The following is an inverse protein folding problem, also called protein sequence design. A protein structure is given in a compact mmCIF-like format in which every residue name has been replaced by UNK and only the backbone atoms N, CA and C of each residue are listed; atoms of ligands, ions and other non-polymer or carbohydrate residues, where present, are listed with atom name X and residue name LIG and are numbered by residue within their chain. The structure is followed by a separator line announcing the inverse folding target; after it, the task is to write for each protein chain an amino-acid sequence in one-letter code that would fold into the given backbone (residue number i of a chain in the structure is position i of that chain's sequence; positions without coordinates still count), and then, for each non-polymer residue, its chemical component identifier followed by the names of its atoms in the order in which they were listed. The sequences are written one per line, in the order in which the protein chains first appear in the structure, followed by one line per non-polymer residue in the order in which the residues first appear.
data_IF_170878814152
#
_entry.id   IF_170878814152
#
_cell.length_a   1.000
_cell.length_b   1.000
_cell.length_c   1.000
_cell.angle_alpha   90.00
_cell.angle_beta   90.00
_cell.angle_gamma   90.00
#
_symmetry.space_group_name_H-M   'P 1'
#
loop_
_entity.id
_entity.type
_entity.pdbx_description
1 polymer ?
#
# COMPACT_ATOMS: atom_id res chain seq x y z
N UNK A 1 21.03 -2.93 16.05
CA UNK A 1 21.55 -1.62 15.77
C UNK A 1 23.59 -2.24 15.03
N UNK A 2 23.80 -2.44 13.85
CA UNK A 2 24.88 -2.51 13.36
C UNK A 2 25.60 -1.13 13.54
N UNK A 3 26.92 -0.86 13.46
CA UNK A 3 27.78 0.02 13.31
C UNK A 3 27.74 0.51 11.67
N UNK A 4 27.69 1.52 11.09
CA UNK A 4 27.40 1.37 9.69
C UNK A 4 28.77 3.25 9.92
N UNK A 5 29.73 2.92 8.98
CA UNK A 5 30.57 3.89 8.22
C UNK A 5 30.38 4.33 6.93
N UNK A 6 30.65 5.54 6.32
CA UNK A 6 30.60 6.08 5.21
C UNK A 6 30.62 7.24 4.94
N UNK A 7 30.94 7.89 3.66
CA UNK A 7 30.81 8.89 3.37
C UNK A 7 29.64 9.74 3.08
N UNK A 8 29.19 10.65 3.59
CA UNK A 8 28.08 11.07 3.10
C UNK A 8 28.49 13.03 2.43
N UNK A 9 28.28 13.24 0.61
CA UNK A 9 28.61 14.62 0.62
C UNK A 9 29.78 14.74 0.93
N UNK A 10 31.23 14.16 1.11
CA UNK A 10 32.47 14.53 1.34
C UNK A 10 32.58 14.33 3.05
N UNK A 11 31.50 14.06 3.32
CA UNK A 11 31.42 14.28 5.25
C UNK A 11 32.14 12.52 5.56
N UNK A 12 32.89 12.26 6.96
CA UNK A 12 32.75 11.11 7.13
C UNK A 12 31.17 11.10 7.88
N UNK A 13 30.52 9.70 8.00
CA UNK A 13 29.62 9.56 9.00
C UNK A 13 29.52 8.75 9.62
N UNK A 14 29.53 8.32 11.23
CA UNK A 14 29.34 6.80 11.93
C UNK A 14 28.11 7.07 12.28
N UNK A 15 27.40 5.95 12.61
CA UNK A 15 25.64 5.50 12.65
C UNK A 15 25.49 4.22 13.02
N UNK A 16 24.69 4.37 14.20
CA UNK A 16 24.55 2.93 14.61
C UNK A 16 22.64 2.99 13.93
N UNK A 17 22.19 1.96 13.22
CA UNK A 17 21.29 1.45 12.50
C UNK A 17 20.37 0.38 12.59
N UNK A 18 19.46 -0.03 12.18
CA UNK A 18 18.80 -1.56 12.28
C UNK A 18 18.90 -2.09 10.35
N UNK A 19 19.53 -3.53 10.60
CA UNK A 19 19.88 -3.47 9.10
C UNK A 19 18.69 -3.46 8.05
N UNK A 20 17.07 -3.06 8.30
CA UNK A 20 16.62 -2.74 7.53
C UNK A 20 16.65 -1.33 7.02
N UNK A 21 16.89 -0.33 8.08
CA UNK A 21 17.17 0.90 7.84
C UNK A 21 17.29 0.97 6.09
N UNK A 22 16.62 1.74 5.14
CA UNK A 22 16.81 1.82 3.87
C UNK A 22 17.85 3.02 3.94
N UNK A 23 18.70 3.36 2.53
CA UNK A 23 19.41 4.09 2.75
C UNK A 23 18.82 5.84 2.83
N UNK A 24 17.39 5.69 2.24
CA UNK A 24 16.91 6.84 2.19
C UNK A 24 16.53 7.71 3.33
N UNK A 25 15.82 6.46 4.43
CA UNK A 25 15.83 6.64 6.02
C UNK A 25 16.96 7.37 6.74
N UNK A 26 18.09 6.75 6.37
CA UNK A 26 19.23 7.16 7.41
C UNK A 26 19.38 8.67 6.54
N UNK A 27 19.43 8.81 5.13
CA UNK A 27 19.87 10.43 4.67
C UNK A 27 18.47 11.35 5.28
N UNK A 28 17.55 11.21 5.26
CA UNK A 28 16.53 11.78 5.36
C UNK A 28 16.41 11.76 7.02
N UNK A 29 16.17 10.99 7.96
CA UNK A 29 15.58 11.16 9.42
C UNK A 29 16.63 10.98 10.25
N UNK A 30 17.86 10.76 9.74
CA UNK A 30 19.41 10.31 11.21
C UNK A 30 19.94 11.64 10.34
N UNK A 31 20.05 12.11 9.40
CA UNK A 31 21.05 13.22 8.82
C UNK A 31 20.17 14.51 8.49
N UNK A 32 19.33 14.32 7.96
CA UNK A 32 18.48 15.67 7.56
C UNK A 32 18.73 16.03 6.44
N UNK A 33 19.38 15.50 5.71
CA UNK A 33 19.11 15.27 4.18
C UNK A 33 18.01 15.30 3.58
N UNK A 34 16.87 16.35 3.50
CA UNK A 34 15.66 16.09 3.21
C UNK A 34 15.24 16.23 2.00
N UNK A 35 16.26 16.42 0.68
CA UNK A 35 16.22 16.79 -0.62
C UNK A 35 16.05 15.21 -1.64
N UNK A 36 16.41 14.56 -0.54
CA UNK A 36 15.98 13.21 -1.36
C UNK A 36 14.45 12.89 -0.97
N UNK A 37 13.64 12.20 -1.84
CA UNK A 37 11.76 12.18 -1.85
C UNK A 37 12.02 10.58 -2.05
N UNK A 38 10.81 10.40 -0.86
CA UNK A 38 10.32 8.91 -1.01
C UNK A 38 8.90 9.12 -1.59
N UNK A 39 8.55 8.62 -2.88
CA UNK A 39 7.08 8.24 -3.77
C UNK A 39 6.73 7.09 -3.64
N UNK A 40 7.00 6.36 -4.13
CA UNK A 40 6.87 4.59 -4.06
C UNK A 40 7.13 3.63 -3.00
N UNK A 41 8.57 3.80 -2.83
CA UNK A 41 9.49 2.57 -1.81
C UNK A 41 9.64 1.36 -2.34
N UNK A 42 9.31 1.47 -3.33
CA UNK A 42 9.33 0.09 -4.55
C UNK A 42 10.33 0.49 -5.39
N UNK A 43 11.47 1.26 -5.48
CA UNK A 43 12.35 1.28 -6.45
C UNK A 43 12.38 1.88 -8.01
N UNK A 44 10.40 2.25 -8.29
CA UNK A 44 9.89 2.52 -9.30
C UNK A 44 9.92 3.97 -9.81
N UNK A 45 10.24 4.73 -9.26
CA UNK A 45 9.68 6.05 -9.11
C UNK A 45 10.62 7.31 -9.22
N UNK A 46 11.75 6.74 -9.18
CA UNK A 46 13.11 7.34 -9.15
C UNK A 46 13.35 8.83 -7.60
N UNK A 47 12.45 9.30 -7.85
CA UNK A 47 12.45 10.74 -6.82
C UNK A 47 13.47 10.35 -5.62
N UNK A 48 13.86 9.38 -5.06
CA UNK A 48 14.77 8.88 -3.93
C UNK A 48 16.49 8.69 -4.32
N UNK A 49 16.56 9.04 -5.99
CA UNK A 49 17.63 8.97 -6.71
C UNK A 49 19.00 9.82 -6.00
N UNK A 50 20.05 9.19 -5.76
CA UNK A 50 21.75 9.61 -5.24
C UNK A 50 22.36 8.82 -6.30
N UNK A 51 23.99 9.27 -5.81
CA UNK A 51 24.99 8.70 -6.30
C UNK A 51 25.19 7.78 -5.30
N UNK A 52 25.67 6.77 -5.50
CA UNK A 52 26.47 5.71 -4.55
C UNK A 52 28.23 5.51 -5.23
N UNK A 53 28.80 5.71 -4.99
CA UNK A 53 30.30 5.30 -5.64
C UNK A 53 29.80 6.40 -7.02
N UNK A 54 29.82 6.71 -7.37
CA UNK A 54 29.67 7.51 -8.54
C UNK A 54 28.53 7.14 -9.61
N UNK A 55 27.60 6.09 -9.09
CA UNK A 55 26.20 5.29 -10.18
C UNK A 55 25.20 6.04 -9.26
N UNK A 56 24.38 6.07 -10.16
CA UNK A 56 22.45 6.57 -9.77
C UNK A 56 22.13 5.46 -9.54
N UNK A 57 21.64 5.52 -7.81
CA UNK A 57 20.86 4.08 -7.38
C UNK A 57 19.81 4.44 -6.23
N UNK A 58 18.42 3.69 -6.40
CA UNK A 58 17.55 3.81 -5.21
C UNK A 58 17.90 3.81 -4.34
N UNK A 59 17.77 4.91 -3.84
CA UNK A 59 18.46 4.89 -1.96
C UNK A 59 17.18 4.14 -1.20
N UNK A 60 16.02 4.04 -1.68
CA UNK A 60 14.76 3.58 -0.98
C UNK A 60 14.55 1.83 -0.71
N UNK A 61 15.18 1.06 -1.72
CA UNK A 61 15.54 0.12 -1.98
C UNK A 61 16.82 -0.52 -1.61
N UNK A 62 17.91 0.20 -1.20
CA UNK A 62 19.10 0.48 -0.56
C UNK A 62 19.40 0.06 0.46
N UNK A 63 19.72 -1.03 1.71
CA UNK A 63 19.67 -1.02 2.91
C UNK A 63 20.92 0.13 3.10
N UNK A 64 21.30 1.05 4.28
CA UNK A 64 21.91 1.47 4.63
C UNK A 64 23.26 0.61 5.24
N UNK A 65 23.09 -0.62 5.49
CA UNK A 65 23.80 -1.32 6.17
C UNK A 65 24.59 -2.14 4.46
N UNK A 66 24.15 -1.67 3.67
CA UNK A 66 24.38 -2.37 2.32
C UNK A 66 26.05 -1.10 1.67
N UNK A 67 25.30 -0.08 2.51
CA UNK A 67 26.04 1.04 1.62
C UNK A 67 27.29 0.97 2.64
N UNK A 68 28.01 0.45 3.63
CA UNK A 68 29.02 0.54 4.39
C UNK A 68 30.41 1.12 3.79
N UNK A 69 31.17 1.52 4.05
CA UNK A 69 32.60 1.82 3.05
C UNK A 69 32.31 3.03 2.03
N UNK A 70 31.05 3.17 1.50
CA UNK A 70 30.99 3.99 0.07
C UNK A 70 31.20 5.36 0.16
N UNK A 71 31.23 6.33 -0.79
CA UNK A 71 30.91 7.43 -1.15
C UNK A 71 29.67 7.82 -1.38
N UNK A 72 28.20 8.33 -0.48
CA UNK A 72 27.46 8.50 -1.61
C UNK A 72 27.00 10.17 -1.38
N UNK A 73 26.28 10.62 -2.67
CA UNK A 73 25.97 12.07 -3.00
C UNK A 73 24.53 12.31 -3.17
N UNK A 74 24.06 13.23 -2.33
CA UNK A 74 22.99 13.73 -2.91
C UNK A 74 22.52 15.29 -3.18
N UNK A 75 21.29 15.55 -3.65
CA UNK A 75 21.09 16.73 -3.88
C UNK A 75 22.06 18.33 -3.15
N UNK A 76 21.88 18.13 -1.89
CA UNK A 76 22.63 18.68 -1.29
C UNK A 76 24.07 19.01 -1.40
N UNK A 77 24.92 18.19 -2.15
CA UNK A 77 26.26 18.49 -2.42
C UNK A 77 26.65 18.93 -3.42
N UNK A 78 25.59 19.18 -4.37
CA UNK A 78 25.59 19.72 -5.76
C UNK A 78 25.73 21.31 -6.01
N UNK A 79 26.10 22.28 -4.77
CA UNK A 79 26.05 23.55 -4.91
C UNK A 79 26.84 24.72 -5.41
N UNK A 80 28.34 23.94 -5.42
CA UNK A 80 29.41 23.93 -6.12
C UNK A 80 29.81 23.32 -7.35
N UNK A 81 29.08 22.14 -7.78
CA UNK A 81 29.14 21.50 -9.03
C UNK A 81 28.64 22.59 -10.01
N UNK A 82 30.10 22.72 -11.25
CA UNK A 82 29.22 23.72 -12.01
C UNK A 82 28.03 23.42 -13.44
N UNK A 83 28.80 21.75 -13.27
CA UNK A 83 27.31 21.01 -14.28
C UNK A 83 26.41 21.25 -13.62
N UNK A 84 26.11 20.89 -12.11
CA UNK A 84 24.60 20.98 -11.31
C UNK A 84 24.11 22.67 -11.69
N UNK A 85 24.88 23.28 -11.62
CA UNK A 85 24.53 25.01 -12.35
C UNK A 85 24.37 25.04 -13.77
N UNK A 86 24.34 24.80 -14.47
CA UNK A 86 24.01 24.40 -15.88
C UNK A 86 22.52 23.58 -15.98
N UNK A 87 22.76 22.71 -15.32
CA UNK A 87 21.10 21.84 -15.15
C UNK A 87 20.43 22.42 -15.01
N UNK A 88 20.30 23.28 -13.45
CA UNK A 88 19.01 23.82 -12.43
C UNK A 88 18.72 25.45 -13.57
N UNK A 89 19.59 25.92 -14.12
CA UNK A 89 19.47 27.08 -15.21
C UNK A 89 19.09 26.60 -16.29
N UNK A 90 19.25 25.19 -17.05
CA UNK A 90 18.04 24.81 -17.75
C UNK A 90 16.89 24.33 -17.85
N UNK A 91 16.71 23.63 -16.32
CA UNK A 91 15.49 23.04 -16.03
C UNK A 91 14.67 23.85 -15.56
N UNK A 92 15.56 25.53 -15.17
CA UNK A 92 14.50 26.38 -15.05
C UNK A 92 14.02 27.37 -16.41
N UNK A 93 15.00 27.53 -17.42
CA UNK A 93 14.55 28.15 -18.96
C UNK A 93 13.40 27.19 -19.88
N UNK A 94 13.46 25.74 -19.27
CA UNK A 94 12.71 25.17 -19.87
C UNK A 94 10.85 24.18 -19.10
N UNK A 95 11.03 24.99 -17.97
CA UNK A 95 9.81 25.06 -17.40
C UNK A 95 10.19 23.41 -17.00
N UNK A 96 11.21 22.95 -16.41
CA UNK A 96 11.53 21.13 -16.06
C UNK A 96 10.81 20.59 -15.00
N UNK A 97 10.52 21.89 -14.18
CA UNK A 97 9.74 21.45 -12.97
C UNK A 97 8.51 22.34 -12.36
N UNK A 98 7.70 21.77 -12.04
CA UNK A 98 6.59 22.30 -11.04
C UNK A 98 6.35 22.50 -9.90
N UNK A 99 5.76 21.08 -9.24
CA UNK A 99 5.71 20.88 -7.79
C UNK A 99 7.01 20.90 -7.20
N UNK A 100 7.98 20.17 -7.74
CA UNK A 100 9.52 20.40 -7.45
C UNK A 100 9.96 18.64 -6.43
N UNK A 101 8.71 18.20 -6.39
CA UNK A 101 8.73 16.41 -5.88
C UNK A 101 9.63 15.67 -6.82
N UNK A 102 9.50 15.75 -7.70
CA UNK A 102 10.30 14.94 -8.75
C UNK A 102 12.10 15.33 -8.76
N UNK A 103 12.11 16.56 -8.54
CA UNK A 103 13.60 17.60 -9.42
C UNK A 103 14.66 16.98 -8.82
N UNK A 104 14.88 16.39 -7.63
CA UNK A 104 16.05 16.13 -6.64
C UNK A 104 16.61 15.28 -7.14
N UNK A 105 15.90 13.59 -7.77
CA UNK A 105 16.13 12.73 -8.49
C UNK A 105 16.08 12.77 -9.45
N UNK A 106 15.51 13.86 -10.27
CA UNK A 106 15.54 14.02 -11.75
C UNK A 106 16.98 14.41 -12.05
N UNK A 107 17.33 15.55 -11.17
CA UNK A 107 18.66 16.63 -11.44
C UNK A 107 19.77 15.44 -11.42
N UNK A 108 19.80 14.74 -9.76
CA UNK A 108 20.76 13.79 -10.16
C UNK A 108 21.13 12.50 -11.36
N UNK A 109 19.72 12.10 -11.73
CA UNK A 109 20.37 11.43 -13.37
C UNK A 109 20.22 12.55 -14.31
N UNK A 110 20.00 13.43 -14.36
CA UNK A 110 20.02 14.33 -15.31
C UNK A 110 21.66 14.69 -15.55
N UNK A 111 22.23 14.59 -14.36
CA UNK A 111 23.71 15.11 -14.17
C UNK A 111 24.89 14.11 -14.95
N UNK A 112 24.19 12.48 -14.51
CA UNK A 112 24.74 11.33 -14.76
C UNK A 112 24.82 11.41 -16.30
N UNK A 113 23.40 11.42 -16.88
CA UNK A 113 23.46 11.47 -18.55
C UNK A 113 24.44 12.17 -19.19
N UNK A 114 23.95 13.71 -18.56
CA UNK A 114 25.02 14.60 -19.37
C UNK A 114 26.83 14.24 -18.72
N UNK A 115 26.95 13.51 -18.13
CA UNK A 115 28.54 13.28 -17.64
C UNK A 115 28.69 12.22 -18.70
N UNK A 116 27.90 11.15 -18.54
CA UNK A 116 28.24 10.08 -19.16
C UNK A 116 28.09 9.91 -21.02
N UNK A 117 26.97 10.64 -21.07
CA UNK A 117 26.36 10.55 -22.75
C UNK A 117 26.64 11.58 -23.28
N UNK A 118 27.34 12.19 -24.12
CA UNK A 118 27.76 13.80 -23.93
C UNK A 118 27.35 14.50 -25.73
N UNK A 119 26.87 13.15 -26.09
CA UNK A 119 26.26 13.22 -27.53
C UNK A 119 24.51 12.65 -27.42
N UNK A 120 23.99 12.45 -26.11
CA UNK A 120 22.26 11.98 -26.01
C UNK A 120 21.38 12.84 -26.65
N UNK A 121 20.85 12.24 -27.72
CA UNK A 121 19.76 12.79 -28.04
C UNK A 121 18.28 12.78 -27.25
N UNK A 122 17.35 13.28 -27.98
CA UNK A 122 15.89 13.47 -26.91
C UNK A 122 15.46 11.64 -27.01
N UNK A 123 15.80 10.68 -27.62
CA UNK A 123 15.21 9.93 -27.37
C UNK A 123 15.83 9.10 -26.23
N UNK A 124 17.24 9.08 -26.40
CA UNK A 124 18.09 8.60 -25.41
C UNK A 124 17.94 8.65 -23.95
N UNK A 125 17.93 10.41 -24.12
CA UNK A 125 17.44 10.66 -22.70
C UNK A 125 16.14 10.52 -21.62
N UNK A 126 15.10 10.23 -23.06
CA UNK A 126 13.82 9.51 -22.22
C UNK A 126 14.25 7.74 -22.23
N UNK A 127 14.90 7.49 -22.36
CA UNK A 127 15.35 6.15 -21.78
C UNK A 127 15.94 6.38 -21.18
N UNK A 128 17.35 6.82 -20.91
CA UNK A 128 17.76 7.35 -19.39
C UNK A 128 16.35 7.58 -18.39
N UNK A 129 15.92 8.36 -18.38
CA UNK A 129 14.88 8.95 -17.77
C UNK A 129 13.93 7.83 -17.25
N UNK A 130 13.74 6.94 -18.01
CA UNK A 130 12.48 5.83 -17.80
C UNK A 130 12.27 5.67 -16.29
N UNK A 131 13.68 5.29 -15.64
CA UNK A 131 13.34 5.42 -13.87
C UNK A 131 12.91 6.49 -13.28
N UNK A 132 12.47 7.69 -13.81
CA UNK A 132 12.24 8.45 -12.98
C UNK A 132 10.73 9.76 -13.47
N UNK A 133 10.63 9.14 -12.36
CA UNK A 133 8.55 9.41 -12.67
C UNK A 133 8.29 11.06 -12.48
N UNK A 134 7.71 11.68 -13.54
CA UNK A 134 7.35 12.81 -13.12
C UNK A 134 5.61 12.96 -13.18
N UNK A 135 4.82 13.61 -12.46
CA UNK A 135 3.40 13.76 -12.46
C UNK A 135 2.78 14.98 -13.46
N UNK A 136 3.65 15.84 -12.99
CA UNK A 136 3.45 17.18 -13.22
C UNK A 136 3.54 17.72 -15.08
N UNK A 137 4.76 17.40 -15.78
CA UNK A 137 5.75 18.44 -16.24
C UNK A 137 4.98 17.46 -17.98
N UNK A 138 4.75 16.33 -17.50
CA UNK A 138 4.89 15.69 -19.23
C UNK A 138 5.73 15.32 -19.71
N UNK A 139 7.56 15.19 -18.48
CA UNK A 139 9.04 15.49 -19.36
C UNK A 139 9.19 16.36 -20.38
N UNK A 140 8.44 16.61 -21.43
CA UNK A 140 8.59 17.86 -22.78
C UNK A 140 9.74 18.73 -22.11
N UNK A 141 9.84 19.39 -20.89
CA UNK A 141 10.43 20.60 -20.56
C UNK A 141 12.16 20.19 -19.64
N UNK A 142 11.85 18.76 -19.45
CA UNK A 142 12.73 17.83 -18.86
C UNK A 142 13.88 17.34 -19.90
N UNK A 143 13.59 16.50 -21.34
CA UNK A 143 14.22 16.42 -21.86
C UNK A 143 14.56 17.62 -22.49
N UNK A 144 13.98 18.52 -23.32
CA UNK A 144 14.71 20.06 -23.56
C UNK A 144 15.79 20.54 -22.51
N UNK A 145 15.56 20.70 -21.37
CA UNK A 145 16.61 20.92 -20.22
C UNK A 145 17.74 20.68 -20.42
N UNK A 146 17.79 19.23 -19.91
CA UNK A 146 19.04 17.88 -20.54
C UNK A 146 19.45 18.03 -22.16
N UNK A 147 19.01 18.07 -22.62
CA UNK A 147 19.38 18.12 -24.26
C UNK A 147 20.07 19.42 -24.48
N UNK A 148 19.74 20.74 -23.98
CA UNK A 148 20.39 21.81 -24.26
C UNK A 148 21.84 22.01 -23.95
N UNK A 149 21.59 21.32 -22.69
CA UNK A 149 22.87 21.29 -21.77
C UNK A 149 24.10 20.18 -22.08
N UNK A 150 23.57 18.77 -23.12
CA UNK A 150 23.87 18.50 -23.65
C UNK A 150 24.91 18.85 -24.99
N UNK A 151 24.11 19.84 -26.11
CA UNK A 151 24.28 20.25 -27.00
C UNK A 151 25.67 21.86 -26.50
N UNK A 152 25.58 22.27 -25.22
CA UNK A 152 25.80 23.37 -25.19
C UNK A 152 27.88 23.00 -24.62
N UNK A 153 27.59 21.93 -24.06
CA UNK A 153 29.32 21.51 -23.67
C UNK A 153 29.69 20.39 -24.99
N UNK A 154 28.74 19.96 -26.29
CA UNK A 154 29.24 19.80 -27.36
C UNK A 154 30.02 20.49 -27.99
N UNK A 155 29.55 21.37 -28.14
CA UNK A 155 29.81 23.06 -28.61
C UNK A 155 31.18 23.74 -28.07
N UNK A 156 31.16 23.63 -26.68
CA UNK A 156 32.53 23.68 -25.83
C UNK A 156 33.45 22.99 -26.27
N UNK A 157 33.28 21.78 -26.80
CA UNK A 157 34.20 20.71 -26.14
C UNK A 157 34.60 19.68 -25.47
N UNK A 158 33.87 19.67 -24.90
CA UNK A 158 33.69 19.10 -23.06
C UNK A 158 33.45 18.07 -23.55
N UNK A 159 34.36 16.91 -23.00
CA UNK A 159 34.20 15.50 -23.78
C UNK A 159 33.39 14.74 -22.37
N UNK A 160 32.67 13.59 -22.45
CA UNK A 160 32.25 12.98 -21.33
C UNK A 160 33.28 13.10 -20.57
N UNK A 161 33.15 12.84 -18.92
CA UNK A 161 33.65 12.64 -17.89
C UNK A 161 33.59 11.20 -17.26
N UNK A 162 32.81 10.88 -17.36
CA UNK A 162 32.17 9.04 -16.68
C UNK A 162 31.97 8.59 -17.58
N UNK A 163 32.96 7.27 -17.89
CA UNK A 163 32.86 5.94 -18.61
C UNK A 163 31.31 5.33 -18.12
N UNK A 164 31.20 4.21 -19.20
CA UNK A 164 30.50 3.27 -19.12
C UNK A 164 29.90 2.87 -17.23
N UNK A 165 29.18 2.80 -17.15
CA UNK A 165 28.63 2.44 -15.47
C UNK A 165 29.30 1.24 -14.86
N UNK A 166 29.80 1.49 -14.22
CA UNK A 166 30.71 0.39 -13.36
C UNK A 166 28.95 -0.37 -12.41
N UNK A 167 29.06 -1.22 -12.66
CA UNK A 167 27.64 -2.25 -12.37
C UNK A 167 27.90 -2.47 -10.93
N UNK A 168 27.34 -1.72 -10.01
CA UNK A 168 26.87 -1.96 -9.04
C UNK A 168 25.83 -3.06 -8.65
N UNK A 169 26.13 -4.12 -7.87
CA UNK A 169 25.70 -5.48 -7.80
C UNK A 169 24.35 -5.05 -7.56
N UNK A 170 23.03 -5.94 -7.33
CA UNK A 170 22.36 -5.83 -7.25
C UNK A 170 21.26 -5.44 -5.91
N UNK A 171 22.51 -5.48 -5.18
CA UNK A 171 21.90 -4.51 -3.51
C UNK A 171 23.39 -3.94 -3.20
N UNK A 172 23.87 -2.71 -2.59
CA UNK A 172 24.61 -2.16 -1.88
C UNK A 172 25.96 -1.70 -2.15
N UNK A 173 26.56 -0.77 -1.95
CA UNK A 173 28.10 -0.28 -2.83
C UNK A 173 29.11 -1.57 -3.01
N UNK A 174 29.20 -2.80 -3.04
CA UNK A 174 29.95 -3.26 -3.30
C UNK A 174 31.23 -3.55 -2.31
N UNK A 175 31.31 -2.74 -1.65
CA UNK A 175 32.20 -2.52 -0.04
C UNK A 175 32.46 -3.55 0.90
N UNK A 176 31.45 -3.88 0.73
CA UNK A 176 30.71 -5.09 2.32
C UNK A 176 31.57 -6.47 2.11
N UNK A 177 32.49 -6.51 3.11
CA UNK A 177 33.32 -7.40 3.16
C UNK A 177 32.14 -9.01 4.12
N UNK A 178 32.32 -9.51 3.37
CA UNK A 178 31.30 -10.89 4.11
C UNK A 178 31.84 -11.18 5.72
N UNK A 179 31.30 -10.44 6.62
CA UNK A 179 31.36 -11.24 8.23
C UNK A 179 31.16 -12.57 8.02
N UNK A 180 31.57 -13.34 8.85
CA UNK A 180 31.67 -15.01 9.06
C UNK A 180 30.14 -14.43 10.19
N UNK A 181 29.05 -14.77 9.60
CA UNK A 181 27.86 -15.00 10.57
C UNK A 181 28.46 -15.96 11.68
N UNK A 182 27.96 -15.39 12.93
CA UNK A 182 27.98 -16.00 14.29
C UNK A 182 27.09 -17.20 13.99
N UNK A 183 27.16 -18.48 14.68
CA UNK A 183 26.55 -19.40 14.16
C UNK A 183 25.03 -19.59 14.51
N UNK A 184 24.39 -18.92 14.14
CA UNK A 184 22.79 -18.95 14.68
C UNK A 184 22.74 -20.19 15.50
N UNK A 185 22.62 -19.50 16.99
CA UNK A 185 22.14 -20.64 17.64
C UNK A 185 21.10 -20.86 17.22
N UNK A 186 20.72 -22.04 16.53
CA UNK A 186 19.20 -22.76 16.59
C UNK A 186 17.97 -22.51 17.06
N UNK A 187 17.25 -21.45 16.36
CA UNK A 187 16.19 -21.07 17.14
C UNK A 187 15.50 -22.00 17.58
N UNK A 188 15.55 -21.93 18.91
CA UNK A 188 14.23 -23.32 19.43
C UNK A 188 13.34 -22.63 18.76
N UNK A 189 12.78 -23.91 18.22
CA UNK A 189 11.46 -23.95 17.32
C UNK A 189 10.33 -23.23 17.97
N UNK A 190 9.92 -22.52 17.29
CA UNK A 190 9.07 -21.39 17.28
C UNK A 190 8.02 -21.99 18.23
N UNK A 191 7.85 -21.74 19.39
CA UNK A 191 6.89 -21.66 20.44
C UNK A 191 5.52 -21.60 20.26
N UNK A 192 4.81 -23.20 19.79
CA UNK A 192 3.40 -22.83 19.41
C UNK A 192 2.62 -21.87 19.68
N UNK A 193 2.39 -21.09 18.53
CA UNK A 193 1.98 -19.65 19.10
C UNK A 193 1.20 -19.80 19.95
N UNK A 194 0.86 -19.25 21.49
CA UNK A 194 0.18 -19.20 22.30
C UNK A 194 -1.16 -18.55 21.89
N UNK A 195 -2.41 -18.71 22.23
CA UNK A 195 -3.89 -18.81 21.24
C UNK A 195 -3.63 -17.14 21.03
N UNK A 196 -3.68 -16.69 19.56
CA UNK A 196 -3.64 -15.67 19.82
C UNK A 196 -4.56 -14.01 20.17
N UNK A 197 -4.01 -13.00 20.85
CA UNK A 197 -4.00 -12.43 22.09
C UNK A 197 -5.63 -11.51 21.25
N UNK A 198 -6.88 -11.57 21.50
CA UNK A 198 -8.33 -11.32 20.87
C UNK A 198 -8.05 -9.69 20.75
N UNK A 199 -8.09 -8.98 20.07
CA UNK A 199 -8.29 -7.06 20.43
C UNK A 199 -9.69 -6.91 20.99
N UNK A 200 -9.42 -6.74 21.98
CA UNK A 200 -10.54 -6.44 23.39
C UNK A 200 -11.58 -4.97 22.21
N UNK A 201 -13.24 -5.48 22.37
CA UNK A 201 -14.30 -4.44 22.15
C UNK A 201 -13.08 -2.61 22.48
N UNK A 202 -13.33 -1.84 21.49
CA UNK A 202 -13.54 -0.53 21.53
C UNK A 202 -14.04 0.36 20.91
N UNK A 203 -14.63 1.68 21.42
CA UNK A 203 -15.18 2.85 20.85
C UNK A 203 -15.01 3.28 19.58
N UNK A 204 -15.68 2.95 18.24
CA UNK A 204 -15.80 3.87 17.27
C UNK A 204 -15.49 5.24 17.59
N UNK A 205 -14.83 6.34 16.76
CA UNK A 205 -14.88 7.52 17.41
C UNK A 205 -16.13 8.25 16.12
N UNK A 206 -16.93 9.14 16.58
CA UNK A 206 -17.96 9.84 15.96
C UNK A 206 -18.04 10.19 14.44
N UNK A 207 -16.88 10.51 14.05
CA UNK A 207 -16.67 10.69 12.86
C UNK A 207 -15.98 9.67 11.77
N UNK A 208 -16.22 8.09 12.22
CA UNK A 208 -15.81 7.33 12.07
C UNK A 208 -16.72 6.81 10.08
N UNK A 209 -16.22 6.76 9.41
CA UNK A 209 -16.89 6.64 7.79
C UNK A 209 -18.20 5.64 8.03
N UNK A 210 -19.14 5.83 7.87
CA UNK A 210 -20.12 4.86 7.42
C UNK A 210 -20.77 4.63 6.34
N UNK A 211 -21.50 2.76 5.85
CA UNK A 211 -21.93 2.80 4.82
C UNK A 211 -23.28 1.99 5.00
N UNK A 212 -24.33 2.72 3.98
CA UNK A 212 -25.45 2.04 4.47
C UNK A 212 -26.08 1.10 2.99
N UNK A 213 -26.37 0.51 3.40
CA UNK A 213 -26.32 -1.14 2.38
C UNK A 213 -28.10 -1.73 2.33
N UNK A 214 -29.18 -2.04 2.07
CA UNK A 214 -30.05 -2.82 1.66
C UNK A 214 -30.04 -4.10 0.74
N UNK A 215 -30.76 -5.09 1.25
CA UNK A 215 -31.56 -6.20 0.74
C UNK A 215 -32.24 -6.75 0.85
N UNK A 216 -33.70 -7.64 0.23
CA UNK A 216 -34.45 -8.10 0.35
C UNK A 216 -34.42 -9.61 0.32
N UNK A 217 -34.97 -10.08 1.42
CA UNK A 217 -34.98 -11.93 1.31
C UNK A 217 -36.67 -12.45 1.17
N UNK A 218 -36.94 -13.04 0.74
CA UNK A 218 -38.12 -13.68 0.91
C UNK A 218 -39.03 -14.67 1.85
N UNK A 219 -38.71 -14.37 3.04
CA UNK A 219 -39.15 -15.29 3.90
C UNK A 219 -39.56 -13.78 4.94
N UNK A 220 -40.23 -14.40 5.97
CA UNK A 220 -41.11 -13.88 6.68
C UNK A 220 -39.81 -12.96 7.89
N UNK A 221 -40.25 -11.86 8.33
CA UNK A 221 -39.59 -10.45 9.43
C UNK A 221 -38.81 -11.63 10.41
N UNK A 222 -40.13 -12.70 10.90
CA UNK A 222 -39.68 -13.39 12.19
C UNK A 222 -38.99 -14.32 12.29
N UNK A 223 -38.58 -15.10 10.69
CA UNK A 223 -37.58 -16.27 10.79
C UNK A 223 -36.42 -15.86 10.43
N UNK A 224 -36.24 -14.80 9.54
CA UNK A 224 -35.18 -13.63 9.16
C UNK A 224 -35.10 -13.01 10.55
N UNK A 225 -35.50 -12.72 11.43
CA UNK A 225 -35.28 -12.24 12.62
C UNK A 225 -34.55 -13.58 13.65
N UNK A 226 -34.77 -14.51 13.76
CA UNK A 226 -34.58 -15.76 14.52
C UNK A 226 -33.48 -16.07 14.25
N UNK A 227 -32.79 -15.81 12.89
CA UNK A 227 -31.79 -16.36 12.50
C UNK A 227 -30.09 -15.28 12.80
N UNK A 228 -30.65 -14.10 12.50
CA UNK A 228 -30.26 -13.23 13.23
C UNK A 228 -29.43 -12.69 14.32
N UNK A 229 -30.46 -14.06 15.64
CA UNK A 229 -29.94 -14.10 17.08
C UNK A 229 -29.21 -15.19 16.92
N UNK A 230 -29.02 -16.02 15.84
CA UNK A 230 -28.14 -17.39 16.05
C UNK A 230 -26.82 -17.33 15.18
N UNK A 231 -26.36 -16.42 16.18
CA UNK A 231 -24.35 -16.20 15.81
C UNK A 231 -23.80 -17.73 15.04
N UNK A 232 -23.92 -18.40 15.83
CA UNK A 232 -23.55 -19.36 15.24
C UNK A 232 -23.81 -19.94 13.88
N UNK A 233 -24.95 -19.55 13.71
CA UNK A 233 -25.63 -20.02 12.05
C UNK A 233 -25.17 -19.37 11.49
N UNK A 234 -25.39 -17.53 11.48
CA UNK A 234 -25.10 -16.83 11.00
C UNK A 234 -23.85 -16.50 10.76
N UNK A 235 -22.85 -16.70 11.02
CA UNK A 235 -21.69 -16.89 10.88
C UNK A 235 -20.63 -17.14 9.49
N UNK A 236 -21.14 -18.50 9.26
CA UNK A 236 -20.72 -18.99 8.14
C UNK A 236 -21.61 -18.47 6.72
N UNK A 237 -22.47 -17.62 6.91
CA UNK A 237 -22.99 -16.77 5.55
C UNK A 237 -22.46 -15.64 5.19
N UNK A 238 -21.60 -15.09 6.43
CA UNK A 238 -20.71 -14.01 6.57
C UNK A 238 -19.13 -14.15 5.72
N UNK A 239 -18.88 -14.32 4.40
CA UNK A 239 -17.84 -14.31 3.38
C UNK A 239 -16.39 -14.34 4.53
N UNK A 240 -15.55 -15.52 4.54
CA UNK A 240 -14.39 -15.16 5.32
C UNK A 240 -14.58 -14.91 6.45
N UNK A 241 -15.22 -14.87 7.58
CA UNK A 241 -16.12 -15.05 8.98
C UNK A 241 -15.84 -16.44 9.41
N UNK A 242 -15.43 -17.03 10.45
CA UNK A 242 -15.71 -18.20 10.64
C UNK A 242 -15.20 -18.13 12.60
N UNK A 243 -16.47 -18.91 13.18
CA UNK A 243 -16.44 -18.77 14.32
C UNK A 243 -15.56 -19.44 15.33
N UNK A 244 -14.69 -19.43 16.22
CA UNK A 244 -13.63 -19.48 16.90
C UNK A 244 -14.21 -20.30 18.36
N UNK A 245 -14.70 -19.65 18.78
CA UNK A 245 -15.57 -20.08 20.31
C UNK A 245 -16.17 -18.79 21.24
N UNK A 246 -15.82 -19.09 22.07
CA UNK A 246 -16.73 -17.65 22.59
C UNK A 246 -15.16 -17.29 24.06
N UNK A 247 -15.30 -15.73 24.46
CA UNK A 247 -14.42 -15.74 25.56
C UNK A 247 -15.11 -15.76 27.07
N UNK A 248 -14.22 -15.97 27.99
CA UNK A 248 -14.81 -15.92 29.23
C UNK A 248 -16.05 -14.92 29.60
N UNK A 249 -15.99 -13.78 29.06
CA UNK A 249 -17.31 -12.99 28.83
C UNK A 249 -17.87 -12.51 28.22
N UNK A 250 -18.30 -13.79 27.47
CA UNK A 250 -19.63 -14.05 26.87
C UNK A 250 -19.54 -13.72 25.41
N UNK A 251 -18.25 -12.87 24.70
CA UNK A 251 -18.46 -12.71 23.60
C UNK A 251 -17.83 -13.72 22.46
N UNK A 252 -17.96 -13.46 21.17
CA UNK A 252 -17.76 -14.39 20.53
C UNK A 252 -16.11 -14.06 20.23
N UNK A 253 -15.62 -15.46 19.59
CA UNK A 253 -14.10 -15.17 19.73
C UNK A 253 -14.50 -15.61 17.77
N UNK A 254 -14.17 -14.62 16.52
CA UNK A 254 -13.98 -14.54 15.41
C UNK A 254 -13.01 -14.39 14.88
N UNK A 255 -12.53 -15.15 14.08
CA UNK A 255 -11.45 -15.06 12.50
C UNK A 255 -12.35 -14.60 11.14
N UNK A 256 -11.86 -13.47 10.79
CA UNK A 256 -11.98 -13.21 9.46
C UNK A 256 -10.64 -13.12 8.45
N UNK A 257 -11.18 -13.91 7.51
CA UNK A 257 -9.52 -13.63 6.38
C UNK A 257 -10.51 -13.20 4.87
N UNK A 258 -9.46 -11.79 4.61
CA UNK A 258 -9.93 -10.96 3.54
C UNK A 258 -8.70 -11.03 2.21
N UNK A 259 -9.27 -11.15 0.75
CA UNK A 259 -8.33 -11.32 0.32
C UNK A 259 -9.19 -10.44 -1.28
N UNK A 260 -8.49 -9.15 -1.54
CA UNK A 260 -8.77 -8.54 -2.47
C UNK A 260 -7.34 -8.00 -3.31
N UNK A 261 -7.17 -8.52 -4.34
CA UNK A 261 -6.18 -8.79 -5.17
C UNK A 261 -5.02 -9.61 -4.63
N UNK A 262 -3.86 -8.54 -4.79
CA UNK A 262 -2.74 -8.80 -4.12
C UNK A 262 -2.44 -8.75 -2.48
N UNK A 263 -3.74 -8.12 -2.12
CA UNK A 263 -3.61 -8.13 -0.15
C UNK A 263 -4.89 -8.76 0.20
N UNK A 264 -3.63 -9.63 1.25
CA UNK A 264 -4.47 -10.56 1.70
C UNK A 264 -4.28 -10.18 3.28
N UNK A 265 -5.52 -10.27 4.30
CA UNK A 265 -5.88 -9.47 5.98
C UNK A 265 -6.41 -11.55 6.74
N UNK A 266 -5.97 -11.25 7.44
CA UNK A 266 -6.35 -12.40 8.57
C UNK A 266 -6.62 -11.59 9.73
N UNK A 267 -8.02 -11.19 10.33
CA UNK A 267 -8.01 -10.64 11.41
C UNK A 267 -8.56 -11.72 12.45
N UNK A 268 -7.48 -11.97 13.49
CA UNK A 268 -8.57 -12.21 14.59
C UNK A 268 -9.14 -11.21 15.80
N UNK A 269 -10.04 -11.43 16.27
CA UNK A 269 -10.65 -10.72 17.03
C UNK A 269 -12.14 -11.51 17.70
N UNK A 270 -12.55 -10.44 18.10
CA UNK A 270 -14.37 -10.56 19.29
C UNK A 270 -15.17 -9.95 18.56
N UNK A 271 -16.32 -10.51 18.54
CA UNK A 271 -17.52 -9.89 18.33
C UNK A 271 -18.53 -9.65 19.63
N UNK A 272 -19.60 -8.79 19.61
CA UNK A 272 -20.47 -9.03 20.95
C UNK A 272 -21.91 -8.21 19.81
N UNK A 273 -23.05 -8.66 20.26
CA UNK A 273 -24.15 -8.31 19.42
C UNK A 273 -25.11 -8.10 20.41
N UNK A 274 -25.96 -6.79 20.28
CA UNK A 274 -27.14 -6.14 21.12
C UNK A 274 -28.78 -6.36 20.10
N UNK A 275 -29.39 -6.68 21.01
CA UNK A 275 -30.95 -6.90 19.94
C UNK A 275 -32.15 -6.25 20.77
N UNK A 276 -33.31 -5.45 19.85
CA UNK A 276 -33.99 -5.44 19.99
C UNK A 276 -35.43 -5.83 19.76
N UNK A 277 -35.70 -6.80 20.23
CA UNK A 277 -37.01 -7.74 19.33
C UNK A 277 -38.21 -7.44 19.34
N UNK A 278 -38.23 -6.03 19.67
CA UNK A 278 -39.43 -5.01 19.46
C UNK A 278 -39.71 -4.44 18.06
N UNK A 279 -38.01 -3.91 18.14
CA UNK A 279 -38.28 -3.06 17.25
C UNK A 279 -37.69 -4.08 15.57
N UNK A 280 -37.35 -5.26 16.35
CA UNK A 280 -36.24 -5.74 15.18
C UNK A 280 -35.16 -4.99 14.62
N UNK A 281 -34.67 -4.14 15.67
CA UNK A 281 -33.03 -3.99 15.10
C UNK A 281 -32.18 -4.76 16.30
N UNK A 282 -30.79 -4.44 15.74
CA UNK A 282 -29.64 -4.83 16.35
C UNK A 282 -28.51 -3.51 15.96
N UNK A 283 -27.48 -4.21 16.56
CA UNK A 283 -26.39 -3.60 16.46
C UNK A 283 -25.28 -4.80 16.83
N UNK A 284 -24.16 -5.16 16.06
CA UNK A 284 -22.88 -5.52 16.00
C UNK A 284 -21.92 -5.36 16.54
N UNK A 285 -20.80 -5.51 17.50
CA UNK A 285 -19.76 -4.45 17.82
C UNK A 285 -18.66 -5.79 17.52
N UNK A 286 -17.81 -5.48 16.63
CA UNK A 286 -16.34 -6.18 16.31
C UNK A 286 -15.37 -5.43 16.27
N UNK A 287 -14.38 -6.40 16.72
CA UNK A 287 -12.30 -5.75 16.68
C UNK A 287 -11.81 -7.04 16.27
N UNK A 288 -10.67 -6.58 15.32
CA UNK A 288 -10.01 -7.92 15.02
C UNK A 288 -8.56 -7.12 14.93
N UNK A 289 -7.27 -7.83 14.37
CA UNK A 289 -6.09 -7.68 14.93
C UNK A 289 -5.83 -8.56 13.84
N UNK A 290 -5.04 -7.99 12.71
CA UNK A 290 -4.84 -8.59 11.37
C UNK A 290 -2.82 -9.39 11.96
N UNK A 291 -3.06 -10.87 11.91
CA UNK A 291 -1.74 -11.67 12.14
C UNK A 291 -0.92 -11.34 11.75
N UNK A 292 -0.76 -10.83 10.13
CA UNK A 292 0.81 -10.58 9.55
C UNK A 292 1.13 -8.86 9.30
N UNK A 293 0.48 -8.08 9.83
CA UNK A 293 0.49 -6.57 9.46
C UNK A 293 0.24 -6.05 10.70
N UNK A 294 -0.36 -6.52 11.90
CA UNK A 294 -0.42 -5.89 13.36
C UNK A 294 -1.66 -5.12 12.98
N UNK A 295 -2.03 -4.65 12.18
CA UNK A 295 -3.09 -3.74 12.00
C UNK A 295 -4.36 -3.87 12.83
N UNK A 296 -5.19 -2.73 12.83
CA UNK A 296 -6.39 -3.13 13.91
C UNK A 296 -7.83 -2.78 13.20
N UNK A 297 -8.45 -3.34 12.76
CA UNK A 297 -9.68 -3.22 12.13
C UNK A 297 -10.98 -3.15 13.61
N UNK A 298 -11.86 -1.95 13.55
CA UNK A 298 -13.18 -2.40 14.22
C UNK A 298 -14.05 -1.62 13.38
N UNK A 299 -15.07 -2.60 13.19
CA UNK A 299 -16.53 -2.23 13.27
C UNK A 299 -17.79 -2.63 13.98
N UNK A 300 -18.83 -1.69 13.36
CA UNK A 300 -19.74 -1.82 13.72
C UNK A 300 -21.44 -1.87 13.04
N UNK A 301 -21.64 -3.15 13.01
CA UNK A 301 -22.75 -3.06 12.13
C UNK A 301 -24.25 -3.05 12.67
N UNK A 302 -25.01 -1.83 12.61
CA UNK A 302 -26.51 -1.38 12.74
C UNK A 302 -27.38 -2.06 11.73
N UNK A 303 -28.50 -3.06 11.89
CA UNK A 303 -29.04 -3.64 11.14
C UNK A 303 -30.87 -3.30 11.78
N UNK A 304 -31.57 -3.15 10.90
CA UNK A 304 -33.26 -3.01 11.11
C UNK A 304 -34.04 -4.01 9.68
N UNK A 305 -34.92 -4.81 10.72
CA UNK A 305 -35.82 -5.69 9.43
C UNK A 305 -37.10 -4.61 9.18
N UNK A 306 -37.88 -4.92 8.29
CA UNK A 306 -38.83 -4.33 7.71
C UNK A 306 -39.55 -5.30 7.14
N UNK A 307 -40.71 -5.29 7.33
CA UNK A 307 -42.25 -6.22 6.67
C UNK A 307 -42.11 -6.01 5.56
N UNK A 308 -42.03 -6.69 3.97
CA UNK A 308 -42.33 -6.33 2.96
C UNK A 308 -43.77 -7.40 2.42
N UNK A 309 -44.67 -7.31 1.36
CA UNK A 309 -45.43 -7.61 0.57
C UNK A 309 -46.42 -8.47 1.50
N UNK A 310 -47.21 -8.07 3.07
CA UNK A 310 -47.61 -8.73 3.67
C UNK A 310 -47.23 -9.89 4.62
N UNK A 311 -46.36 -9.77 5.07
CA UNK A 311 -45.27 -10.86 5.55
C UNK A 311 -44.63 -11.80 5.24
N UNK A 312 -44.70 -11.58 3.68
CA UNK A 312 -44.08 -12.81 2.93
C UNK A 312 -42.55 -12.94 2.45
N UNK A 313 -41.97 -10.84 2.75
CA UNK A 313 -40.99 -11.16 2.73
C UNK A 313 -40.20 -10.01 3.40
N UNK A 314 -39.07 -9.77 3.52
CA UNK A 314 -38.29 -9.14 4.57
C UNK A 314 -37.18 -7.99 4.12
N UNK A 315 -37.34 -6.41 4.05
CA UNK A 315 -36.29 -5.89 3.79
C UNK A 315 -35.36 -5.41 4.91
N UNK A 316 -33.77 -5.80 4.70
CA UNK A 316 -32.74 -5.68 5.30
C UNK A 316 -32.44 -4.28 5.88
N UNK A 317 -32.32 -3.24 6.03
CA UNK A 317 -31.35 -2.37 6.28
C UNK A 317 -29.87 -2.83 7.11
N UNK A 318 -29.01 -2.33 6.44
CA UNK A 318 -27.59 -2.15 7.20
C UNK A 318 -26.90 -0.98 7.51
N UNK A 319 -26.31 -0.42 8.27
CA UNK A 319 -25.43 0.68 8.32
C UNK A 319 -23.51 0.16 9.05
N UNK A 320 -23.43 0.28 8.18
CA UNK A 320 -21.73 -0.51 8.98
C UNK A 320 -20.55 0.93 8.76
N UNK A 321 -20.58 0.97 10.26
CA UNK A 321 -19.52 2.12 10.68
C UNK A 321 -18.06 1.30 11.05
N UNK A 322 -16.70 1.49 10.48
CA UNK A 322 -15.16 0.99 10.87
C UNK A 322 -14.46 2.47 10.61
N UNK A 323 -13.86 1.28 11.55
CA UNK A 323 -12.10 2.35 11.74
C UNK A 323 -11.21 0.87 11.22
N UNK A 324 -10.31 1.86 10.54
CA UNK A 324 -8.89 0.21 10.27
C UNK A 324 -7.29 1.81 10.50
N UNK A 325 -6.63 1.17 11.48
CA UNK A 325 -5.33 1.67 12.07
C UNK A 325 -4.39 0.42 11.43
N UNK A 326 -2.98 1.17 11.53
CA UNK A 326 -1.70 0.55 11.04
C UNK A 326 -1.53 0.59 9.50
N UNK A 327 -0.90 -0.51 8.82
CA UNK A 327 -0.78 -0.71 7.47
C UNK A 327 -1.99 -0.51 6.54
N UNK A 328 -2.73 -1.51 7.14
CA UNK A 328 -4.02 -1.42 6.20
C UNK A 328 -4.98 -0.60 6.23
N UNK A 329 -4.73 0.95 6.97
CA UNK A 329 -5.34 1.54 7.17
C UNK A 329 -5.19 2.58 6.19
N UNK A 330 -4.21 2.86 4.93
CA UNK A 330 -3.94 3.34 4.13
C UNK A 330 -5.33 2.63 3.09
N UNK A 331 -6.11 1.63 3.36
CA UNK A 331 -7.03 0.95 2.00
C UNK A 331 -7.96 1.80 2.36
N UNK A 332 -8.49 1.99 3.80
CA UNK A 332 -9.76 2.93 4.41
C UNK A 332 -9.59 4.54 3.38
N UNK A 333 -9.12 4.82 2.90
CA UNK A 333 -8.64 6.13 2.00
C UNK A 333 -9.13 5.53 0.93
N UNK A 334 -10.38 5.86 0.29
CA UNK A 334 -10.76 5.44 -0.95
C UNK A 334 -12.24 4.64 -0.80
N UNK A 335 -12.78 4.65 -2.22
CA UNK A 335 -14.02 3.56 -2.05
C UNK A 335 -13.62 2.04 -2.15
N UNK A 336 -12.34 1.86 -1.86
CA UNK A 336 -12.31 0.38 -1.82
C UNK A 336 -12.82 -0.52 -0.94
N UNK A 337 -13.07 0.05 0.49
CA UNK A 337 -13.60 -0.12 1.59
C UNK A 337 -15.22 -0.37 1.45
N UNK A 338 -15.98 0.59 0.60
CA UNK A 338 -17.22 0.86 0.35
C UNK A 338 -17.51 -0.08 -0.48
N UNK A 339 -16.58 -0.71 -1.75
CA UNK A 339 -16.79 -1.73 -2.66
C UNK A 339 -16.67 -3.45 -1.94
N UNK A 340 -15.89 -3.16 -1.29
CA UNK A 340 -15.71 -4.31 -0.47
C UNK A 340 -17.15 -4.72 0.35
N UNK A 341 -17.48 -3.75 1.18
CA UNK A 341 -18.61 -3.80 2.20
C UNK A 341 -20.12 -4.21 0.97
N UNK A 342 -20.18 -3.68 -0.18
CA UNK A 342 -21.09 -4.31 -0.75
C UNK A 342 -20.81 -5.64 -1.10
N UNK A 343 -19.50 -6.07 -1.67
CA UNK A 343 -19.67 -6.85 -1.79
C UNK A 343 -20.03 -8.12 -1.77
N UNK A 344 -19.53 -7.95 0.26
CA UNK A 344 -19.43 -8.65 1.20
C UNK A 344 -21.50 -8.71 1.49
N UNK A 345 -22.05 -7.81 1.58
CA UNK A 345 -23.27 -7.41 2.10
C UNK A 345 -23.72 -8.16 0.66
N UNK A 346 -23.81 -8.36 -0.20
CA UNK A 346 -24.52 -9.31 -1.59
C UNK A 346 -24.07 -10.81 -1.54
N UNK A 347 -23.06 -11.07 -0.57
CA UNK A 347 -22.96 -12.28 -0.73
C UNK A 347 -23.38 -13.31 0.64
N UNK A 348 -23.31 -12.45 1.71
CA UNK A 348 -23.98 -12.52 2.58
C UNK A 348 -25.65 -12.64 2.39
N UNK A 349 -26.42 -11.71 1.44
CA UNK A 349 -27.66 -11.82 1.21
C UNK A 349 -28.10 -13.46 0.69
N UNK A 350 -26.98 -13.97 -0.14
CA UNK A 350 -27.59 -14.78 -0.88
C UNK A 350 -27.15 -16.00 0.00
N UNK A 351 -26.10 -15.97 1.06
CA UNK A 351 -25.75 -17.16 1.99
C UNK A 351 -26.93 -17.37 2.93
N UNK A 352 -27.52 -16.28 3.57
CA UNK A 352 -28.60 -16.04 4.17
C UNK A 352 -30.31 -16.65 3.72
N UNK A 353 -30.49 -16.44 2.43
CA UNK A 353 -31.64 -16.75 2.13
C UNK A 353 -31.08 -18.28 1.51
N UNK A 354 -29.98 -19.13 1.21
CA UNK A 354 -29.67 -20.05 1.41
C UNK A 354 -29.80 -21.44 3.11
N UNK A 355 -29.91 -20.35 3.70
CA UNK A 355 -29.42 -20.79 5.44
C UNK A 355 -30.77 -21.21 5.47
N UNK A 356 -32.24 -19.75 5.46
CA UNK A 356 -33.50 -20.05 5.59
C UNK A 356 -34.26 -20.96 4.52
N UNK A 357 -33.52 -22.09 3.42
CA UNK A 357 -34.17 -22.36 2.70
C UNK A 357 -34.19 -24.00 3.77
N UNK A 358 -35.01 -24.90 3.66
CA UNK A 358 -35.18 -26.07 4.53
C UNK A 358 -34.39 -27.48 3.16
N UNK A 359 -34.14 -27.04 2.08
CA UNK A 359 -33.59 -27.73 0.79
C UNK A 359 -31.78 -27.76 0.78
N UNK A 360 -31.31 -26.90 1.04
CA UNK A 360 -29.99 -26.84 0.89
C UNK A 360 -28.95 -26.55 2.31
N UNK A 361 -29.15 -27.59 3.24
CA UNK A 361 -28.22 -27.54 4.45
C UNK A 361 -27.12 -27.45 3.96
N UNK A 362 -26.43 -26.56 4.31
CA UNK A 362 -24.82 -26.91 3.95
C UNK A 362 -23.97 -28.06 4.77
N UNK A 363 -23.15 -29.06 4.08
CA UNK A 363 -22.06 -29.99 4.74
C UNK A 363 -21.48 -29.41 5.74
N UNK A 364 -21.67 -29.77 7.14
CA UNK A 364 -20.29 -29.09 7.97
C UNK A 364 -19.19 -29.14 7.32
N UNK A 365 -18.15 -29.55 6.21
CA UNK A 365 -17.01 -29.68 6.15
C UNK A 365 -16.65 -28.69 4.69
N UNK A 366 -17.90 -27.54 4.42
CA UNK A 366 -16.65 -26.96 3.53
C UNK A 366 -16.23 -25.67 4.04
N UNK A 367 -14.90 -26.09 3.58
CA UNK A 367 -13.65 -25.24 4.20
C UNK A 367 -14.50 -23.37 3.69
N UNK A 368 -13.95 -22.07 4.11
CA UNK A 368 -14.42 -20.83 3.90
C UNK A 368 -14.08 -20.05 1.92
N UNK A 369 -14.67 -20.42 1.41
CA UNK A 369 -14.77 -19.84 0.35
C UNK A 369 -14.09 -18.38 0.53
N UNK A 370 -13.14 -18.54 -0.12
CA UNK A 370 -12.71 -17.26 -0.22
C UNK A 370 -12.95 -16.46 -1.03
N UNK A 371 -13.09 -14.71 -0.21
CA UNK A 371 -13.89 -13.81 -1.34
C UNK A 371 -12.98 -13.30 -2.56
N UNK A 372 -13.14 -14.10 -3.87
CA UNK A 372 -12.55 -13.81 -4.89
C UNK A 372 -13.21 -12.57 -5.79
N UNK A 373 -12.65 -10.85 -5.28
CA UNK A 373 -13.23 -9.97 -6.37
C UNK A 373 -12.73 -9.94 -7.31
N UNK A 374 -13.05 -11.04 -8.41
CA UNK A 374 -12.62 -11.33 -9.30
C UNK A 374 -13.80 -10.99 -10.75
N UNK A 375 -14.88 -11.02 -10.24
CA UNK A 375 -15.74 -10.67 -10.99
C UNK A 375 -15.76 -9.09 -11.70
N UNK A 376 -15.74 -7.87 -11.21
CA UNK A 376 -16.38 -6.98 -11.18
C UNK A 376 -15.59 -6.09 -11.88
N UNK A 377 -14.31 -5.55 -11.61
CA UNK A 377 -13.31 -5.07 -11.93
C UNK A 377 -13.18 -4.85 -13.88
N UNK A 378 -13.35 -6.02 -14.17
CA UNK A 378 -13.03 -5.69 -15.54
C UNK A 378 -14.35 -5.22 -16.76
N UNK A 379 -15.46 -4.99 -15.86
CA UNK A 379 -16.65 -4.14 -16.47
C UNK A 379 -16.74 -2.94 -16.01
N UNK A 380 -16.59 -2.91 -14.96
CA UNK A 380 -16.15 -1.22 -14.65
C UNK A 380 -15.30 -0.72 -14.91
N UNK A 381 -13.77 -1.09 -15.85
CA UNK A 381 -12.59 -1.02 -16.61
C UNK A 381 -13.34 -0.93 -18.00
N UNK A 382 -14.26 -1.55 -18.48
CA UNK A 382 -14.90 -1.89 -19.99
C UNK A 382 -15.77 -0.89 -20.31
N UNK A 383 -16.34 -0.40 -19.37
CA UNK A 383 -17.61 0.74 -19.46
C UNK A 383 -16.74 1.93 -19.49
N UNK A 384 -15.58 1.98 -18.59
CA UNK A 384 -14.97 3.17 -18.08
C UNK A 384 -13.94 3.58 -19.47
N UNK A 385 -13.14 2.63 -20.12
CA UNK A 385 -12.42 2.62 -21.11
C UNK A 385 -13.18 3.17 -22.78
N UNK A 386 -14.45 2.11 -22.40
CA UNK A 386 -15.27 2.33 -23.63
C UNK A 386 -16.01 4.16 -23.97
N UNK A 387 -16.35 4.47 -22.34
CA UNK A 387 -16.99 5.79 -22.41
C UNK A 387 -15.78 7.19 -22.72
N UNK A 388 -14.84 6.76 -22.41
CA UNK A 388 -13.26 7.83 -22.69
C UNK A 388 -13.30 7.67 -24.04
N UNK A 389 -12.58 6.56 -24.72
CA UNK A 389 -12.37 6.70 -26.11
C UNK A 389 -13.39 7.07 -27.22
N UNK A 390 -15.16 6.76 -26.93
CA UNK A 390 -15.81 7.29 -27.54
C UNK A 390 -15.63 9.20 -27.36
N UNK A 391 -15.54 9.76 -26.31
CA UNK A 391 -15.14 11.45 -26.36
C UNK A 391 -13.71 11.95 -26.62
N UNK A 392 -13.28 10.65 -26.98
CA UNK A 392 -11.52 11.19 -27.56
C UNK A 392 -11.56 11.35 -29.15
N UNK A 393 -12.93 10.80 -29.51
CA UNK A 393 -12.82 10.75 -31.31
C UNK A 393 -14.15 11.34 -32.27
N UNK A 394 -14.55 11.75 -31.21
CA UNK A 394 -15.80 12.45 -31.55
C UNK A 394 -16.07 14.38 -31.64
N UNK A 395 -14.63 14.72 -31.77
CA UNK A 395 -14.22 16.29 -31.77
C UNK A 395 -13.68 16.16 -33.51
#
# INVERSE_FOLDING_TARGET
MNGLRLTVNGLPVAEHVEPRTSLADLLRENLNLTGTHLGCEQGVCGACTVFVDGVPVRSCISTAVSCSGADVRTIESFDADPLMGELREAFNKHHALQCGFCTPGMLVMARDIVERLGDADEERIRLELAGNLCRCTGYAGIVKAIRSVVLARQAAGTAPSLGAPQGLGPAGSGHGQVTEAKPRQAMTPPIPASSPKSAKLGKLAATAPSVKQSFVIEFPPETVWSRFGDVPAMVPCIPGASLVGRTDDGNFQVSMRVKMGPIGAQFAGTANQQRNDDMLTGVIHGSGRDERSGSLARGELSYALHEMNGGAATRVDLEVTYSLSGALGQFARGGIVTHFIAAITAQFADNLKRSLSPEEAPNATQQPRELRLAGSMATALKSWLGATIRKLFSR
#
